data_IF_833753909940
#
_entry.id   IF_833753909940
#
_cell.length_a   1.000
_cell.length_b   1.000
_cell.length_c   1.000
_cell.angle_alpha   90.00
_cell.angle_beta   90.00
_cell.angle_gamma   90.00
#
_symmetry.space_group_name_H-M   'P 1'
#
loop_
_entity.id
_entity.type
_entity.pdbx_description
1 polymer ?
#
# COMPACT_ATOMS: atom_id res chain seq x y z
N UNK A 1 20.36 9.97 -18.17
CA UNK A 1 20.06 8.73 -18.12
C UNK A 1 20.09 8.50 -16.85
N UNK A 2 20.66 8.53 -16.36
CA UNK A 2 21.54 8.68 -14.68
C UNK A 2 20.55 8.46 -13.65
N UNK A 3 19.73 9.90 -13.84
CA UNK A 3 17.96 9.38 -12.83
C UNK A 3 17.03 8.21 -13.11
N UNK A 4 16.82 7.39 -13.91
CA UNK A 4 16.43 6.34 -14.33
C UNK A 4 17.00 4.65 -13.75
N UNK A 5 18.40 4.97 -13.71
CA UNK A 5 19.11 4.11 -13.39
C UNK A 5 19.37 4.00 -12.32
N UNK A 6 19.29 4.87 -11.03
CA UNK A 6 19.39 5.36 -9.64
C UNK A 6 17.65 5.11 -9.53
N UNK A 7 16.58 5.31 -10.31
CA UNK A 7 15.42 4.74 -9.54
C UNK A 7 15.65 3.41 -9.25
N UNK A 8 15.92 2.78 -10.43
CA UNK A 8 16.15 1.21 -10.41
C UNK A 8 16.82 0.10 -9.36
N UNK A 9 17.91 1.56 -8.94
CA UNK A 9 18.85 0.76 -8.29
C UNK A 9 18.30 1.31 -6.51
N UNK A 10 17.47 1.84 -6.44
CA UNK A 10 17.02 2.74 -5.29
C UNK A 10 15.95 1.35 -4.75
N UNK A 11 16.40 1.02 -2.92
CA UNK A 11 16.24 0.34 -2.58
C UNK A 11 14.65 0.38 -1.88
N UNK A 12 14.47 1.70 -1.83
CA UNK A 12 12.60 2.30 -1.76
C UNK A 12 12.13 1.69 -2.31
N UNK A 13 12.63 1.83 -3.66
CA UNK A 13 11.09 1.78 -4.88
C UNK A 13 11.15 0.29 -5.01
N UNK A 14 11.98 -0.66 -4.85
CA UNK A 14 11.55 -1.97 -4.45
C UNK A 14 10.72 -2.39 -3.39
N UNK A 15 11.27 -1.99 -2.04
CA UNK A 15 10.38 -2.12 -1.28
C UNK A 15 9.00 -1.63 -1.42
N UNK A 16 8.86 -0.64 -1.95
CA UNK A 16 7.25 0.00 -2.01
C UNK A 16 6.30 -0.78 -3.68
N UNK A 17 7.34 -1.36 -4.37
CA UNK A 17 6.88 -1.83 -5.54
C UNK A 17 6.24 -3.11 -4.92
N UNK A 18 7.30 -3.71 -3.43
CA UNK A 18 7.15 -5.25 -3.29
C UNK A 18 5.57 -5.05 -2.32
N UNK A 19 6.15 -4.05 -1.58
CA UNK A 19 4.44 -3.84 -0.47
C UNK A 19 3.05 -3.47 -1.55
N UNK A 20 3.22 -3.04 -2.63
CA UNK A 20 2.28 -2.52 -3.78
C UNK A 20 1.61 -4.21 -4.37
N UNK A 21 2.50 -4.77 -5.33
CA UNK A 21 2.26 -6.05 -5.75
C UNK A 21 1.93 -6.76 -4.71
N UNK A 22 2.86 -7.10 -3.46
CA UNK A 22 1.74 -8.16 -2.46
C UNK A 22 0.57 -7.71 -1.92
N UNK A 23 0.09 -6.79 -1.82
CA UNK A 23 -1.31 -5.59 -1.89
C UNK A 23 -2.15 -5.97 -2.79
N UNK A 24 -1.35 -6.41 -4.03
CA UNK A 24 -2.52 -6.16 -5.59
C UNK A 24 -2.66 -7.72 -5.45
N UNK A 25 -2.05 -9.04 -4.99
CA UNK A 25 -2.51 -10.69 -5.17
C UNK A 25 -4.00 -10.40 -4.92
N UNK A 26 -4.47 -9.48 -3.59
CA UNK A 26 -5.65 -9.27 -3.27
C UNK A 26 -6.74 -8.77 -4.60
N UNK A 27 -6.48 -8.19 -5.83
CA UNK A 27 -7.12 -7.33 -6.69
C UNK A 27 -7.57 -8.84 -7.43
N UNK A 28 -7.13 -10.31 -7.06
CA UNK A 28 -7.96 -11.14 -7.72
C UNK A 28 -9.35 -11.48 -6.72
N UNK A 29 -9.02 -11.40 -5.93
CA UNK A 29 -10.36 -11.27 -4.80
C UNK A 29 -11.64 -10.34 -5.55
N UNK A 30 -11.31 -8.84 -5.76
CA UNK A 30 -12.40 -8.48 -6.70
C UNK A 30 -13.00 -9.06 -8.07
N UNK A 31 -12.20 -9.76 -8.45
CA UNK A 31 -13.18 -10.95 -9.71
C UNK A 31 -13.83 -12.09 -9.02
N UNK A 32 -13.48 -12.66 -7.69
CA UNK A 32 -14.29 -13.94 -6.91
C UNK A 32 -15.24 -13.42 -6.03
N UNK A 33 -15.47 -11.87 -5.86
CA UNK A 33 -16.08 -11.10 -4.63
C UNK A 33 -17.51 -11.82 -4.82
N UNK A 34 -18.08 -12.24 -5.82
CA UNK A 34 -19.85 -12.56 -5.67
C UNK A 34 -19.26 -14.55 -5.73
N UNK A 35 -18.18 -15.08 -5.60
CA UNK A 35 -18.06 -16.51 -5.16
C UNK A 35 -17.65 -16.21 -3.60
N UNK A 36 -17.39 -15.69 -3.36
CA UNK A 36 -17.19 -15.68 -1.28
C UNK A 36 -18.01 -15.30 -0.67
N UNK A 37 -18.96 -14.64 -1.37
CA UNK A 37 -20.02 -13.35 -0.76
C UNK A 37 -20.98 -14.98 -0.61
N UNK A 38 -21.41 -15.34 -2.26
CA UNK A 38 -22.01 -16.58 -2.02
C UNK A 38 -21.50 -17.89 -0.87
N UNK A 39 -20.50 -17.90 -0.67
CA UNK A 39 -19.82 -19.20 -0.16
C UNK A 39 -20.55 -18.30 1.61
N UNK A 40 -20.65 -17.31 1.79
CA UNK A 40 -21.57 -17.19 2.65
C UNK A 40 -22.77 -17.29 2.88
N UNK A 41 -23.38 -18.27 2.10
CA UNK A 41 -24.85 -18.44 2.10
C UNK A 41 -25.71 -17.65 1.46
N UNK A 42 -25.41 -16.57 1.17
CA UNK A 42 -26.24 -15.38 0.34
C UNK A 42 -26.67 -16.39 -1.29
N UNK A 43 -28.01 -15.87 -1.75
CA UNK A 43 -28.56 -15.95 -2.68
C UNK A 43 -28.12 -15.48 -4.34
N UNK A 44 -27.64 -15.63 -5.15
CA UNK A 44 -26.95 -14.97 -6.35
C UNK A 44 -27.75 -13.44 -6.22
N UNK A 45 -28.87 -13.42 -6.30
CA UNK A 45 -29.79 -11.92 -6.47
C UNK A 45 -29.59 -11.42 -5.08
N UNK A 46 -29.27 -11.94 -4.08
CA UNK A 46 -28.72 -10.70 -2.97
C UNK A 46 -27.27 -10.36 -2.62
N UNK A 47 -26.57 -11.79 -3.58
CA UNK A 47 -24.76 -11.41 -3.52
C UNK A 47 -24.62 -10.10 -4.61
N UNK A 48 -25.04 -10.02 -5.70
CA UNK A 48 -24.95 -8.94 -6.74
C UNK A 48 -25.70 -7.66 -5.86
N UNK A 49 -26.76 -7.62 -5.02
CA UNK A 49 -27.42 -6.72 -4.68
C UNK A 49 -26.36 -5.85 -3.61
N UNK A 50 -25.43 -6.65 -3.02
CA UNK A 50 -24.70 -6.74 -1.93
C UNK A 50 -23.30 -6.05 -2.59
N UNK A 51 -23.03 -6.14 -3.85
CA UNK A 51 -21.96 -5.60 -4.80
C UNK A 51 -21.84 -4.39 -4.54
N UNK A 52 -22.86 -3.20 -4.81
CA UNK A 52 -23.34 -2.06 -4.55
C UNK A 52 -22.99 -1.33 -3.04
N UNK A 53 -23.39 -1.88 -2.41
CA UNK A 53 -22.80 -1.06 -0.55
C UNK A 53 -21.36 -0.90 -0.66
N UNK A 54 -20.81 -2.48 -0.86
CA UNK A 54 -19.69 -2.50 -0.61
C UNK A 54 -18.46 -1.83 -1.58
N UNK A 55 -19.13 -1.08 -3.14
CA UNK A 55 -18.30 -0.21 -3.62
C UNK A 55 -18.38 1.41 -2.95
N UNK A 56 -19.48 1.59 -2.82
CA UNK A 56 -20.13 2.88 -1.89
C UNK A 56 -19.11 2.75 -0.51
N UNK A 57 -18.93 2.29 0.38
CA UNK A 57 -18.36 1.86 1.65
C UNK A 57 -16.66 2.19 1.16
N UNK A 58 -16.23 1.62 -0.60
CA UNK A 58 -15.29 1.91 -0.34
C UNK A 58 -14.31 3.33 -0.83
N UNK A 59 -15.34 4.00 -1.95
CA UNK A 59 -15.36 5.30 -1.98
C UNK A 59 -15.64 6.33 -0.50
N UNK A 60 -16.33 5.90 0.53
CA UNK A 60 -16.60 6.82 1.53
C UNK A 60 -15.15 6.59 1.92
N UNK A 61 -14.71 5.14 2.46
CA UNK A 61 -13.11 5.04 3.21
C UNK A 61 -11.95 5.68 2.21
N UNK A 62 -11.83 6.09 1.04
CA UNK A 62 -10.94 6.44 0.73
C UNK A 62 -11.18 7.76 0.21
N UNK A 63 -12.40 8.62 0.55
CA UNK A 63 -12.33 10.32 0.97
C UNK A 63 -11.92 10.15 1.96
N UNK A 64 -12.00 9.62 3.08
CA UNK A 64 -11.40 9.88 4.94
C UNK A 64 -10.47 9.59 4.79
N UNK A 65 -9.77 8.99 4.14
CA UNK A 65 -8.53 8.49 4.47
C UNK A 65 -7.57 9.47 3.35
N UNK A 66 -7.94 9.74 2.26
CA UNK A 66 -6.93 10.58 1.52
C UNK A 66 -7.30 12.35 2.55
N UNK A 67 -8.39 12.32 2.88
CA UNK A 67 -8.92 13.48 3.58
C UNK A 67 -7.75 14.02 4.46
N UNK A 68 -7.45 12.65 5.20
CA UNK A 68 -6.73 12.83 6.33
C UNK A 68 -5.06 12.76 6.59
N UNK A 69 -4.81 11.95 5.43
CA UNK A 69 -3.61 12.13 4.77
C UNK A 69 -3.58 13.88 3.94
N UNK A 70 -3.94 14.04 3.68
CA UNK A 70 -3.90 15.90 3.34
C UNK A 70 -3.93 16.43 4.10
N UNK A 71 -4.77 16.37 5.69
CA UNK A 71 -4.64 17.27 6.68
C UNK A 71 -3.69 16.71 7.78
N UNK A 72 -3.30 15.50 7.42
CA UNK A 72 -1.93 15.28 8.88
C UNK A 72 -0.83 15.30 8.02
N UNK A 73 0.16 16.11 8.28
CA UNK A 73 1.91 16.38 7.45
C UNK A 73 2.13 14.97 8.29
N UNK A 74 3.22 14.38 6.89
CA UNK A 74 3.87 13.50 7.01
C UNK A 74 3.27 12.32 7.48
N UNK A 75 2.12 12.08 7.51
CA UNK A 75 1.64 10.59 7.87
C UNK A 75 1.19 9.61 6.74
N UNK A 76 1.49 9.86 5.54
CA UNK A 76 1.13 9.45 4.44
C UNK A 76 1.52 7.65 4.64
N UNK A 77 2.62 7.02 4.66
CA UNK A 77 3.11 5.87 5.14
C UNK A 77 2.10 4.89 6.09
N UNK A 78 2.29 6.22 7.14
CA UNK A 78 1.90 5.48 8.67
C UNK A 78 0.35 5.19 8.10
N UNK A 79 -0.52 6.21 7.84
CA UNK A 79 -1.82 5.60 7.39
C UNK A 79 -2.08 4.53 6.44
N UNK A 80 -0.95 4.73 5.75
CA UNK A 80 -1.12 3.40 4.48
C UNK A 80 -0.90 1.71 5.44
N UNK A 81 0.12 1.66 6.33
CA UNK A 81 0.67 0.69 6.93
C UNK A 81 -0.81 0.58 7.78
N UNK A 82 -1.63 1.53 8.85
CA UNK A 82 -3.06 1.34 9.02
C UNK A 82 -3.56 0.74 8.40
N UNK A 83 -4.00 1.15 7.64
CA UNK A 83 -5.14 1.26 6.48
C UNK A 83 -4.68 -0.64 5.97
N UNK A 84 -3.55 -1.09 5.65
CA UNK A 84 -3.13 -2.42 5.82
C UNK A 84 -3.53 -3.34 6.93
N UNK A 85 -3.41 -2.48 7.96
CA UNK A 85 -3.52 -3.58 9.41
C UNK A 85 -4.97 -3.70 9.50
N UNK A 86 -5.65 -2.80 9.05
CA UNK A 86 -7.52 -2.93 8.76
C UNK A 86 -7.79 -3.85 7.93
N UNK A 87 -7.13 -3.81 7.04
CA UNK A 87 -7.67 -5.12 5.83
C UNK A 87 -6.64 -6.38 6.37
N UNK A 88 -5.98 -6.11 7.11
CA UNK A 88 -5.37 -7.51 7.42
C UNK A 88 -6.61 -8.41 8.64
N UNK A 89 -7.66 -7.44 9.46
CA UNK A 89 -8.25 -7.66 10.64
C UNK A 89 -9.56 -8.68 9.56
N UNK A 90 -9.94 -7.69 8.66
CA UNK A 90 -10.97 -8.00 7.61
C UNK A 90 -11.01 -9.25 6.85
N UNK A 91 -9.50 -9.66 6.59
CA UNK A 91 -9.33 -10.88 5.70
C UNK A 91 -9.16 -11.51 7.16
N UNK A 92 -9.21 -11.35 8.15
CA UNK A 92 -8.74 -12.72 9.12
C UNK A 92 -10.57 -13.10 10.00
N UNK A 93 -11.14 -12.07 9.58
CA UNK A 93 -12.59 -12.23 10.27
C UNK A 93 -13.58 -13.47 9.34
N UNK A 94 -13.17 -14.06 8.51
CA UNK A 94 -13.36 -15.14 7.87
C UNK A 94 -12.95 -16.51 8.22
N UNK A 95 -11.96 -16.57 9.36
CA UNK A 95 -11.58 -17.60 10.03
C UNK A 95 -12.28 -17.70 11.16
N UNK A 96 -12.50 -16.59 11.87
CA UNK A 96 -12.46 -16.35 12.82
C UNK A 96 -14.26 -16.63 13.68
N UNK A 97 -15.31 -16.71 12.58
CA UNK A 97 -16.63 -16.67 12.42
C UNK A 97 -17.03 -17.90 11.59
N UNK A 98 -18.15 -18.41 12.11
CA UNK A 98 -18.79 -19.55 11.85
C UNK A 98 -19.92 -18.77 10.04
N UNK A 99 -19.96 -20.04 9.34
CA UNK A 99 -20.84 -19.20 8.15
C UNK A 99 -22.52 -19.14 8.69
N UNK A 100 -22.41 -19.28 10.04
CA UNK A 100 -24.04 -18.97 10.41
C UNK A 100 -23.90 -17.04 10.62
N UNK A 101 -22.83 -16.55 11.28
CA UNK A 101 -23.13 -15.73 11.09
C UNK A 101 -22.70 -13.99 9.71
N UNK A 102 -23.58 -14.66 9.06
CA UNK A 102 -23.26 -14.09 7.82
C UNK A 102 -22.97 -12.26 7.56
N UNK A 103 -23.72 -12.03 8.48
CA UNK A 103 -23.34 -10.22 8.53
C UNK A 103 -21.81 -9.67 8.92
N UNK A 104 -21.80 -10.48 10.31
CA UNK A 104 -20.61 -10.37 10.47
C UNK A 104 -19.18 -10.70 9.45
N UNK A 105 -19.15 -12.08 8.82
CA UNK A 105 -18.22 -11.81 7.53
C UNK A 105 -18.75 -10.92 6.59
N UNK A 106 -19.76 -10.27 6.39
CA UNK A 106 -19.89 -9.72 5.47
C UNK A 106 -19.33 -8.12 6.18
N UNK A 107 -19.20 -7.52 7.40
CA UNK A 107 -18.53 -6.37 7.72
C UNK A 107 -17.62 -6.74 7.19
N UNK A 108 -16.25 -7.58 8.00
CA UNK A 108 -15.09 -8.33 7.54
C UNK A 108 -14.76 -8.04 5.72
N UNK A 109 -15.31 -7.81 4.81
CA UNK A 109 -15.61 -7.97 3.54
C UNK A 109 -15.25 -6.65 3.46
N UNK A 110 -16.24 -5.82 3.85
CA UNK A 110 -16.90 -3.96 3.81
C UNK A 110 -15.27 -3.77 4.23
N UNK A 111 -15.04 -3.99 5.37
CA UNK A 111 -13.26 -3.45 5.69
C UNK A 111 -12.56 -3.45 5.09
N UNK A 112 -12.25 -4.84 4.29
CA UNK A 112 -11.09 -5.10 3.58
C UNK A 112 -11.39 -4.21 2.50
N UNK A 113 -12.43 -4.25 2.02
CA UNK A 113 -12.70 -3.68 0.77
C UNK A 113 -12.69 -2.26 0.52
N UNK A 114 -12.76 -1.55 2.19
CA UNK A 114 -12.46 -0.45 2.38
C UNK A 114 -11.16 0.34 2.26
N UNK A 115 -10.12 -0.46 2.73
CA UNK A 115 -8.94 -0.28 3.13
C UNK A 115 -7.89 -0.43 2.30
N UNK A 116 -7.73 -0.98 1.59
CA UNK A 116 -6.96 -2.39 0.35
C UNK A 116 -6.82 -0.54 -0.61
N UNK A 117 -7.68 -0.11 -1.06
CA UNK A 117 -7.04 0.92 -2.12
C UNK A 117 -6.82 1.92 -1.56
N UNK A 118 -6.96 2.43 -0.37
CA UNK A 118 -6.52 3.59 0.70
C UNK A 118 -5.08 2.96 0.65
N UNK A 119 -4.97 1.99 1.09
CA UNK A 119 -3.25 1.82 1.47
C UNK A 119 -2.50 1.61 -0.47
N UNK A 120 -3.09 1.36 -1.26
CA UNK A 120 -2.25 1.52 -2.65
C UNK A 120 -2.15 3.04 -3.17
N UNK A 121 -3.04 3.73 -3.01
CA UNK A 121 -2.90 5.21 -3.28
C UNK A 121 -2.16 5.85 -2.55
N UNK A 122 -2.05 5.50 -0.98
CA UNK A 122 -1.27 6.58 -0.17
C UNK A 122 0.29 5.72 -0.33
N UNK A 123 0.32 5.00 -0.94
CA UNK A 123 1.38 4.24 -0.99
C UNK A 123 2.19 5.01 -2.17
N UNK A 124 1.61 5.08 -3.30
CA UNK A 124 1.95 5.69 -4.27
C UNK A 124 1.88 7.41 -4.56
N UNK A 125 1.27 7.84 -3.48
CA UNK A 125 0.93 9.55 -3.23
C UNK A 125 2.85 9.51 -2.31
N UNK A 126 3.10 8.64 -1.49
CA UNK A 126 4.39 8.85 -1.05
C UNK A 126 5.57 8.69 -1.55
N UNK A 127 5.92 7.47 -2.55
CA UNK A 127 6.72 7.85 -3.80
C UNK A 127 6.74 9.33 -4.30
N UNK A 128 5.67 9.70 -4.91
CA UNK A 128 5.74 10.73 -5.51
C UNK A 128 6.65 11.69 -5.05
N UNK A 129 5.89 12.45 -3.58
CA UNK A 129 6.82 13.08 -2.63
C UNK A 129 8.42 12.71 -1.85
N UNK A 130 8.55 11.88 -2.07
CA UNK A 130 9.88 11.33 -1.76
C UNK A 130 10.88 11.26 -2.34
N UNK A 131 11.02 11.41 -3.74
CA UNK A 131 11.79 11.03 -4.82
C UNK A 131 11.66 12.58 -5.36
N UNK A 132 12.85 13.25 -5.84
CA UNK A 132 13.52 14.23 -6.42
C UNK A 132 13.24 14.31 -7.86
N UNK A 133 12.78 14.98 -8.80
CA UNK A 133 13.13 14.74 -10.06
C UNK A 133 12.17 14.34 -10.65
N UNK A 134 10.96 15.08 -11.62
CA UNK A 134 9.68 14.41 -12.22
C UNK A 134 10.37 12.80 -13.22
N UNK A 135 11.22 12.77 -14.06
CA UNK A 135 11.65 11.50 -14.43
C UNK A 135 12.14 10.16 -13.58
N UNK A 136 12.59 10.64 -12.50
CA UNK A 136 12.87 9.39 -11.70
C UNK A 136 11.57 9.21 -10.57
N UNK A 137 10.36 10.00 -10.71
CA UNK A 137 9.41 10.03 -9.86
C UNK A 137 8.81 9.07 -10.93
N UNK A 138 8.50 9.30 -12.15
CA UNK A 138 8.02 8.28 -13.09
C UNK A 138 8.34 7.64 -12.98
N UNK A 139 9.62 6.83 -13.44
CA UNK A 139 10.47 5.69 -13.26
C UNK A 139 10.05 4.71 -12.21
N UNK A 140 9.99 5.28 -10.69
CA UNK A 140 9.74 4.58 -9.56
C UNK A 140 7.92 4.10 -9.67
N UNK A 141 7.23 5.19 -10.07
CA UNK A 141 5.13 5.01 -10.27
C UNK A 141 5.79 3.49 -11.24
N UNK A 142 6.45 3.38 -12.64
CA UNK A 142 5.91 3.01 -13.59
C UNK A 142 6.47 1.02 -13.38
N UNK A 143 7.58 1.41 -12.07
CA UNK A 143 8.04 -0.02 -11.81
C UNK A 143 7.03 -0.41 -10.75
N UNK A 144 6.23 0.25 -9.44
CA UNK A 144 5.36 0.05 -8.81
C UNK A 144 4.12 -0.32 -9.86
N UNK A 145 3.85 -0.05 -11.09
CA UNK A 145 2.73 -0.56 -11.72
C UNK A 145 3.10 -1.83 -12.02
N UNK A 146 4.54 -2.17 -12.77
CA UNK A 146 4.98 -3.14 -12.94
C UNK A 146 4.39 -4.42 -12.36
N UNK A 147 5.05 -3.88 -10.83
CA UNK A 147 4.90 -4.85 -9.44
C UNK A 147 3.52 -5.07 -9.55
N UNK A 148 2.30 -3.96 -9.74
CA UNK A 148 0.96 -4.42 -9.65
C UNK A 148 0.72 -5.41 -10.53
N UNK A 149 1.22 -5.06 -11.93
CA UNK A 149 0.63 -6.01 -13.21
C UNK A 149 1.06 -7.84 -12.51
N UNK A 150 2.16 -8.31 -12.24
CA UNK A 150 2.52 -9.13 -11.48
C UNK A 150 1.65 -9.97 -10.61
N UNK A 151 1.34 -9.09 -9.74
CA UNK A 151 0.21 -9.57 -8.57
C UNK A 151 -0.55 -9.52 -8.48
N UNK A 152 -1.74 -8.79 -10.13
CA UNK A 152 -3.05 -9.18 -10.34
C UNK A 152 -2.85 -10.64 -11.47
N UNK A 153 -1.68 -10.96 -11.78
CA UNK A 153 -1.59 -11.94 -12.50
C UNK A 153 -1.35 -13.49 -11.75
N UNK A 154 -0.66 -13.35 -10.27
CA UNK A 154 -0.62 -14.24 -9.65
C UNK A 154 -2.06 -14.49 -8.43
N UNK A 155 -2.84 -13.36 -8.30
CA UNK A 155 -4.07 -13.14 -7.78
C UNK A 155 -4.74 -14.53 -7.87
N UNK A 156 -5.52 -14.86 -9.49
CA UNK A 156 -6.08 -15.32 -9.43
C UNK A 156 -5.92 -16.94 -9.71
N UNK A 157 -4.61 -17.24 -9.90
CA UNK A 157 -3.51 -18.68 -9.51
C UNK A 157 -3.75 -19.57 -8.49
N UNK A 158 -4.23 -18.42 -7.59
CA UNK A 158 -4.22 -19.05 -6.36
C UNK A 158 -5.56 -19.69 -5.64
N UNK A 159 -6.56 -19.25 -6.29
CA UNK A 159 -7.75 -19.52 -6.31
C UNK A 159 -8.25 -20.81 -7.45
N UNK A 160 -7.80 -22.00 -7.15
CA UNK A 160 -7.60 -23.42 -8.03
C UNK A 160 -8.80 -24.04 -7.70
N UNK A 161 -8.82 -24.36 -6.19
CA UNK A 161 -10.02 -25.29 -5.89
C UNK A 161 -11.05 -25.02 -4.96
N UNK A 162 -12.21 -25.11 -4.98
CA UNK A 162 -13.22 -25.10 -3.83
C UNK A 162 -13.16 -25.56 -2.80
N UNK A 163 -13.07 -25.59 -1.75
CA UNK A 163 -13.72 -24.12 -0.90
C UNK A 163 -12.76 -22.89 -1.19
N UNK A 164 -11.88 -22.73 -2.19
CA UNK A 164 -11.30 -21.63 -1.94
C UNK A 164 -10.00 -21.64 -0.19
N UNK A 165 -10.18 -22.24 0.11
CA UNK A 165 -9.33 -22.42 1.66
C UNK A 165 -7.94 -21.78 1.05
N UNK A 166 -7.81 -22.01 0.09
CA UNK A 166 -6.20 -21.95 0.15
C UNK A 166 -5.61 -20.27 -0.39
N UNK A 167 -7.07 -20.15 -1.15
CA UNK A 167 -6.97 -18.83 -1.98
C UNK A 167 -7.02 -17.72 -0.75
N UNK A 168 -7.61 -17.91 -0.01
CA UNK A 168 -7.93 -16.85 1.55
C UNK A 168 -6.97 -16.85 2.03
N UNK A 169 -6.08 -18.46 2.34
CA UNK A 169 -4.70 -18.25 3.08
C UNK A 169 -4.00 -17.69 2.53
N UNK A 170 -3.37 -17.63 1.27
CA UNK A 170 -2.52 -16.80 0.53
C UNK A 170 -2.35 -15.54 0.31
N UNK A 171 -4.41 -15.24 0.29
CA UNK A 171 -4.51 -13.82 0.47
C UNK A 171 -3.62 -13.02 1.69
N UNK A 172 -4.08 -13.33 3.10
CA UNK A 172 -3.82 -13.16 4.57
C UNK A 172 -2.24 -13.12 4.03
N UNK A 173 -1.26 -14.18 4.23
CA UNK A 173 -0.39 -14.14 3.73
C UNK A 173 0.44 -12.97 2.62
N UNK A 174 -0.42 -12.76 1.55
CA UNK A 174 0.69 -11.34 0.72
C UNK A 174 0.15 -10.23 1.64
N UNK A 175 -1.06 -10.22 2.22
CA UNK A 175 -1.43 -9.14 3.42
C UNK A 175 -0.53 -8.88 4.37
N UNK A 176 -0.03 -9.41 4.91
CA UNK A 176 0.86 -9.81 5.86
C UNK A 176 2.31 -9.21 5.23
N UNK A 177 2.89 -9.88 4.41
CA UNK A 177 3.75 -9.75 3.25
C UNK A 177 3.91 -7.89 3.14
N UNK A 178 2.80 -7.42 2.45
CA UNK A 178 2.44 -6.24 2.10
C UNK A 178 2.64 -5.19 3.15
N UNK A 179 2.31 -5.69 4.77
CA UNK A 179 2.37 -4.81 5.60
C UNK A 179 3.65 -4.73 6.28
N UNK A 180 4.22 -6.05 6.30
CA UNK A 180 5.83 -6.06 6.57
C UNK A 180 6.64 -5.26 5.79
N UNK A 181 6.45 -5.55 4.58
CA UNK A 181 7.25 -4.44 3.63
C UNK A 181 6.98 -3.19 3.82
N UNK A 182 5.14 -2.61 4.28
CA UNK A 182 5.16 -1.31 4.51
C UNK A 182 5.91 -0.81 5.85
N UNK A 183 5.78 -1.90 6.67
CA UNK A 183 6.68 -1.31 7.69
C UNK A 183 8.24 -1.15 8.22
N UNK A 184 8.76 -1.99 7.04
CA UNK A 184 10.35 -1.71 6.82
C UNK A 184 10.79 -0.65 5.92
N UNK A 185 9.72 0.07 5.17
CA UNK A 185 9.71 1.02 4.56
C UNK A 185 9.96 2.23 5.27
N UNK A 186 8.67 2.19 6.52
CA UNK A 186 8.58 3.39 7.74
C UNK A 186 9.81 3.11 8.06
N UNK A 187 10.31 2.65 8.58
CA UNK A 187 11.56 1.67 9.52
C UNK A 187 12.60 2.38 8.91
N UNK A 188 12.98 2.22 7.98
CA UNK A 188 14.23 2.75 6.62
C UNK A 188 14.29 4.15 6.51
N UNK A 189 12.75 4.33 5.87
CA UNK A 189 12.77 6.29 5.79
C UNK A 189 13.17 6.84 7.37
N UNK A 190 12.44 6.42 8.44
CA UNK A 190 12.87 7.18 9.52
C UNK A 190 14.17 7.01 9.91
N UNK A 191 14.97 5.53 9.89
CA UNK A 191 16.42 6.18 9.76
C UNK A 191 17.01 6.87 9.47
N UNK A 192 16.69 7.14 7.73
CA UNK A 192 17.48 7.66 7.31
C UNK A 192 17.24 9.30 7.73
N UNK A 193 15.76 9.66 7.68
CA UNK A 193 15.33 10.76 8.26
C UNK A 193 16.35 11.06 10.10
N UNK A 194 16.89 10.34 10.54
CA UNK A 194 17.44 10.07 11.74
C UNK A 194 18.62 10.49 11.55
N UNK A 195 19.67 10.08 10.61
CA UNK A 195 21.30 9.60 9.72
C UNK A 195 21.09 11.23 9.38
N UNK A 196 20.11 11.65 7.91
CA UNK A 196 20.23 13.26 8.14
C UNK A 196 19.97 14.02 8.97
N UNK A 197 19.56 14.45 9.87
CA UNK A 197 19.26 15.03 10.96
C UNK A 197 20.79 14.67 11.93
N UNK A 198 21.04 13.93 12.36
CA UNK A 198 22.45 14.08 12.69
C UNK A 198 23.45 14.62 11.89
N UNK A 199 23.63 14.10 10.71
CA UNK A 199 24.48 14.97 9.95
C UNK A 199 24.14 16.18 9.53
N UNK A 200 23.26 17.03 9.64
CA UNK A 200 22.97 18.41 9.63
C UNK A 200 23.13 19.03 10.82
N UNK A 201 22.81 18.49 12.09
CA UNK A 201 22.93 19.01 12.90
C UNK A 201 24.44 19.36 13.52
N UNK A 202 25.56 18.31 13.08
CA UNK A 202 27.04 18.28 13.06
C UNK A 202 27.64 18.97 11.93
N UNK A 203 26.72 18.66 11.01
CA UNK A 203 27.37 19.84 9.75
C UNK A 203 26.74 21.56 9.95
N UNK A 204 26.33 21.94 10.33
CA UNK A 204 25.73 23.02 10.51
C UNK A 204 26.47 24.35 10.62
N UNK A 205 27.28 24.27 10.47
CA UNK A 205 28.20 25.74 10.22
C UNK A 205 29.43 25.07 9.20
N UNK A 206 29.25 24.50 8.57
CA UNK A 206 29.72 23.58 7.05
C UNK A 206 28.91 23.65 6.06
N UNK A 207 27.92 23.94 6.02
CA UNK A 207 26.47 23.64 4.97
C UNK A 207 25.91 24.65 5.18
N UNK A 208 26.27 25.70 3.87
CA UNK A 208 24.72 26.48 3.60
C UNK A 208 23.71 26.17 2.96
N UNK A 209 22.45 26.26 3.28
CA UNK A 209 21.43 25.82 2.13
C UNK A 209 21.00 26.74 1.33
N UNK A 210 21.94 27.93 1.11
CA UNK A 210 21.50 28.19 -0.11
C UNK A 210 22.61 27.51 -1.50
N UNK A 211 23.79 26.96 -0.88
CA UNK A 211 24.63 26.51 -1.93
C UNK A 211 24.54 25.00 -1.97
N UNK A 212 23.72 24.15 -1.34
CA UNK A 212 23.18 22.68 -1.66
C UNK A 212 21.88 22.65 -2.28
N UNK A 213 21.42 24.17 -2.51
CA UNK A 213 20.24 24.42 -3.54
C UNK A 213 20.73 24.53 -4.96
N UNK A 214 21.78 25.44 -5.12
CA UNK A 214 22.04 25.50 -6.07
C UNK A 214 22.91 24.74 -6.84
N UNK A 215 23.55 23.83 -5.79
CA UNK A 215 24.25 22.48 -6.42
C UNK A 215 23.17 21.49 -6.78
N UNK A 216 22.33 21.37 -8.28
CA UNK A 216 22.03 20.19 -8.31
C UNK A 216 22.14 19.02 -8.10
N UNK A 217 21.89 18.98 -6.35
CA UNK A 217 22.26 17.42 -6.13
C UNK A 217 21.30 16.79 -5.75
N UNK A 218 22.09 15.42 -6.32
CA UNK A 218 20.58 14.12 -6.48
C UNK A 218 20.23 13.93 -5.10
N UNK A 219 18.84 13.04 -4.72
CA UNK A 219 18.31 13.02 -3.66
C UNK A 219 19.45 12.43 -2.75
N UNK A 220 20.37 11.60 -2.84
CA UNK A 220 21.01 11.34 -2.16
C UNK A 220 22.19 11.43 -1.28
N UNK A 221 22.42 12.61 -2.34
CA UNK A 221 24.02 13.89 -1.48
C UNK A 221 23.47 15.14 -1.13
N UNK A 222 22.04 15.51 -1.28
CA UNK A 222 21.16 16.62 -0.96
C UNK A 222 20.92 16.24 1.16
N UNK A 223 21.54 16.51 2.09
CA UNK A 223 20.84 16.27 3.59
C UNK A 223 19.98 16.97 3.49
N UNK A 224 19.19 18.31 3.22
CA UNK A 224 17.81 19.39 3.12
C UNK A 224 16.64 18.39 2.97
N UNK A 225 16.66 17.34 2.01
CA UNK A 225 15.80 16.71 1.29
C UNK A 225 15.58 15.68 1.73
N UNK A 226 14.14 15.54 3.36
CA UNK A 226 13.63 15.03 4.00
C UNK A 226 12.65 14.01 3.54
N UNK A 227 12.54 13.31 3.80
CA UNK A 227 11.73 12.13 3.48
C UNK A 227 10.45 12.17 4.32
N UNK A 228 9.19 12.50 3.55
CA UNK A 228 7.74 12.90 3.89
C UNK A 228 7.69 11.18 4.44
N UNK A 229 7.33 11.29 5.61
CA UNK A 229 6.50 9.77 6.18
C UNK A 229 5.00 9.65 6.31
#
# INVERSE_FOLDING_TARGET
MDQAIEALLDHKVWLAGLSTGAGNILNGIGLFQSLVIRGFGFTPLQTALLQVPTGVIEIIGLIVFCTLASRIRNSRLALASLANALAIIGASMPYAFDVHQRWRLMAGFWAMMAFIPCSFLLGMGTISGNVAGHTKSVTAQAIMFTCYCCGCIIGPQLYTTPPYKQGLRANIVALAISWFAGVLHIVYMHFENRKRKAFLEESRYLLNEDDCHFRDLTDKQNPYVFNVL
#
